data_IF_437915993737
#
_entry.id   IF_437915993737
#
_cell.length_a   1.000
_cell.length_b   1.000
_cell.length_c   1.000
_cell.angle_alpha   90.00
_cell.angle_beta   90.00
_cell.angle_gamma   90.00
#
_symmetry.space_group_name_H-M   'P 1'
#
loop_
_entity.id
_entity.type
_entity.pdbx_description
1 polymer ?
#
# COMPACT_ATOMS: atom_id res chain seq x y z
N UNK A 1 -13.52 0.69 8.16
CA UNK A 1 -13.42 0.18 9.17
C UNK A 1 -12.43 -0.08 9.75
N UNK A 2 -11.73 0.56 11.41
CA UNK A 2 -10.90 0.26 11.37
C UNK A 2 -9.92 -0.97 11.61
N UNK A 3 -8.63 -0.86 10.78
CA UNK A 3 -8.01 -1.28 11.05
C UNK A 3 -8.05 -2.71 9.77
N UNK A 4 -9.04 -2.33 8.71
CA UNK A 4 -9.53 -3.46 8.02
C UNK A 4 -8.11 -3.99 6.83
N UNK A 5 -8.09 -4.76 6.52
CA UNK A 5 -7.02 -5.29 5.70
C UNK A 5 -8.02 -5.56 3.80
N UNK A 6 -8.70 -5.10 3.71
CA UNK A 6 -9.85 -4.74 2.64
C UNK A 6 -9.75 -3.62 1.76
N UNK A 7 -9.57 -2.48 3.22
CA UNK A 7 -9.02 -1.24 2.76
C UNK A 7 -7.61 -1.51 1.90
N UNK A 8 -7.48 -0.43 1.21
CA UNK A 8 -5.77 -0.16 1.19
C UNK A 8 -4.76 0.46 2.14
N UNK A 9 -4.06 -0.51 1.96
CA UNK A 9 -2.81 -0.13 3.48
C UNK A 9 -1.30 -0.83 2.99
N UNK A 10 -0.78 -0.44 3.30
CA UNK A 10 0.77 -0.66 3.21
C UNK A 10 1.32 -0.58 4.71
N UNK A 11 2.27 -1.78 4.90
CA UNK A 11 3.00 -1.85 5.97
C UNK A 11 4.26 -3.11 5.94
N UNK A 12 4.76 -2.66 7.03
CA UNK A 12 6.22 -3.57 7.05
C UNK A 12 7.20 -3.60 7.92
N UNK A 13 8.44 -4.33 8.20
CA UNK A 13 9.04 -4.33 9.41
C UNK A 13 10.23 -3.92 8.98
N UNK A 14 10.62 -2.65 10.15
CA UNK A 14 11.68 -1.57 10.65
C UNK A 14 12.86 -2.40 10.39
N UNK A 15 13.40 -3.64 9.08
CA UNK A 15 14.72 -4.36 9.49
C UNK A 15 14.88 -4.56 8.15
N UNK A 16 15.79 -5.25 8.00
CA UNK A 16 16.30 -6.17 6.32
C UNK A 16 15.88 -7.54 6.38
N UNK A 17 15.58 -7.30 5.20
CA UNK A 17 15.28 -6.41 3.66
C UNK A 17 14.69 -4.99 3.44
N UNK A 18 13.90 -4.48 4.47
CA UNK A 18 13.21 -3.45 4.75
C UNK A 18 12.07 -3.84 3.76
N UNK A 19 11.61 -4.78 3.44
CA UNK A 19 10.43 -5.01 2.59
C UNK A 19 8.98 -4.36 3.31
N UNK A 20 8.32 -4.02 2.33
CA UNK A 20 6.75 -3.47 2.73
C UNK A 20 5.95 -4.15 2.08
N UNK A 21 4.52 -4.55 2.49
CA UNK A 21 3.47 -5.17 2.16
C UNK A 21 2.36 -4.52 1.65
N UNK A 22 2.27 -4.48 0.42
CA UNK A 22 0.74 -3.54 0.14
C UNK A 22 0.00 -4.25 -0.34
N UNK A 23 -1.43 -4.36 0.19
CA UNK A 23 -2.44 -4.99 -0.01
C UNK A 23 -3.80 -4.07 -0.08
N UNK A 24 -4.80 -5.08 -0.13
CA UNK A 24 -6.32 -4.21 -0.07
C UNK A 24 -6.72 -3.65 -1.44
N UNK A 25 -7.30 -2.67 -1.30
CA UNK A 25 -8.01 -1.84 -2.29
C UNK A 25 -9.26 -2.26 -2.52
N UNK A 26 -10.54 -2.07 -1.94
CA UNK A 26 -11.90 -2.14 -2.56
C UNK A 26 -12.31 -1.68 -4.16
N UNK A 27 -11.15 -1.32 -4.99
CA UNK A 27 -11.83 -0.80 -6.27
C UNK A 27 -10.48 -0.87 -6.58
N UNK A 28 -9.89 -1.49 -7.68
CA UNK A 28 -8.75 -1.35 -8.75
C UNK A 28 -8.24 -0.24 -9.15
N UNK A 29 -8.78 1.07 -9.41
CA UNK A 29 -8.27 2.10 -9.66
C UNK A 29 -7.65 2.79 -8.59
N UNK A 30 -8.32 2.74 -7.09
CA UNK A 30 -7.51 3.22 -6.18
C UNK A 30 -5.72 2.64 -6.29
N UNK A 31 -5.07 1.34 -6.78
CA UNK A 31 -4.23 1.12 -7.56
C UNK A 31 -3.18 2.00 -7.97
N UNK A 32 -3.85 2.22 -9.13
CA UNK A 32 -3.49 3.17 -10.42
C UNK A 32 -3.31 4.45 -9.49
N UNK A 33 -4.13 5.37 -9.17
CA UNK A 33 -3.97 6.04 -8.71
C UNK A 33 -2.53 6.51 -7.79
N UNK A 34 -2.78 5.34 -6.45
CA UNK A 34 -1.60 5.52 -5.48
C UNK A 34 -0.19 5.05 -6.03
N UNK A 35 0.04 3.84 -6.48
CA UNK A 35 0.74 3.40 -7.55
C UNK A 35 1.60 5.00 -8.85
N UNK A 36 0.82 5.33 -9.11
CA UNK A 36 1.18 6.94 -10.21
C UNK A 36 1.96 8.05 -8.92
N UNK A 37 1.13 7.92 -8.18
CA UNK A 37 1.72 8.82 -7.14
C UNK A 37 2.86 8.51 -6.48
N UNK A 38 3.43 7.41 -6.05
CA UNK A 38 4.01 6.46 -4.97
C UNK A 38 5.45 6.70 -6.27
N UNK A 39 5.68 6.44 -7.40
CA UNK A 39 6.37 5.87 -8.07
C UNK A 39 6.87 7.72 -8.17
N UNK A 40 6.29 8.94 -7.93
CA UNK A 40 7.35 10.01 -8.00
C UNK A 40 8.08 10.33 -7.12
N UNK A 41 7.60 9.51 -5.84
CA UNK A 41 8.43 9.89 -4.56
C UNK A 41 9.18 9.33 -4.40
N UNK A 42 9.78 8.20 -4.77
CA UNK A 42 10.84 6.79 -4.78
C UNK A 42 12.01 7.37 -5.84
#
# INVERSE_FOLDING_TARGET
>A
MDGSTSELSCDGPLRDPYAVFCQGGTHWTQWALVLGEVLKVI
#
